data_IF_014157466231
#
_entry.id   IF_014157466231
#
_cell.length_a   1.000
_cell.length_b   1.000
_cell.length_c   1.000
_cell.angle_alpha   90.00
_cell.angle_beta   90.00
_cell.angle_gamma   90.00
#
_symmetry.space_group_name_H-M   'P 1'
#
loop_
_entity.id
_entity.type
_entity.pdbx_description
1 polymer ?
#
# COMPACT_ATOMS: atom_id res chain seq x y z
N UNK A 1 -0.08 2.24 26.31
CA UNK A 1 0.17 3.61 25.37
C UNK A 1 0.88 2.46 24.31
N UNK A 2 0.44 2.10 22.97
CA UNK A 2 1.11 1.49 22.01
C UNK A 2 1.90 2.46 20.95
N UNK A 3 3.01 2.71 21.34
CA UNK A 3 3.97 3.46 20.17
C UNK A 3 3.56 3.08 18.96
N UNK A 4 3.30 4.34 18.41
CA UNK A 4 2.99 3.76 16.87
C UNK A 4 4.14 4.44 15.82
N UNK A 5 4.93 3.76 15.18
CA UNK A 5 5.78 4.22 13.99
C UNK A 5 5.60 5.46 12.94
N UNK A 6 5.74 6.40 12.44
CA UNK A 6 5.77 6.70 11.19
C UNK A 6 4.71 6.66 10.48
N UNK A 7 4.29 5.60 10.14
CA UNK A 7 3.22 4.71 9.34
C UNK A 7 2.54 4.40 10.01
N UNK A 8 2.60 4.63 11.21
CA UNK A 8 0.49 4.14 12.34
C UNK A 8 1.20 2.95 12.96
N UNK A 9 1.91 2.50 11.91
CA UNK A 9 2.09 0.67 13.18
C UNK A 9 2.31 1.08 14.37
N UNK A 10 2.32 0.06 15.36
CA UNK A 10 3.04 -0.16 16.47
C UNK A 10 4.07 -0.64 16.63
N UNK A 11 4.62 -0.08 17.68
CA UNK A 11 6.20 -0.30 17.71
C UNK A 11 6.29 -1.47 18.10
N UNK A 12 7.42 -2.73 17.67
CA UNK A 12 6.85 -3.59 18.32
C UNK A 12 6.01 -5.08 17.45
N UNK A 13 5.47 -4.50 15.93
CA UNK A 13 4.92 -5.24 15.59
C UNK A 13 5.52 -6.63 14.73
N UNK A 14 5.04 -7.75 15.03
CA UNK A 14 5.49 -9.01 14.67
C UNK A 14 5.82 -9.55 12.82
N UNK A 15 4.74 -8.39 12.42
CA UNK A 15 4.73 -8.53 11.06
C UNK A 15 6.05 -7.67 9.95
N UNK A 16 6.54 -8.76 9.02
CA UNK A 16 7.24 -8.47 8.23
C UNK A 16 7.59 -6.96 7.38
N UNK A 17 8.13 -6.09 7.99
CA UNK A 17 8.72 -4.65 7.18
C UNK A 17 9.55 -4.76 6.23
N UNK A 18 9.43 -4.61 4.97
CA UNK A 18 10.16 -4.03 4.27
C UNK A 18 10.84 -2.59 4.26
N UNK A 19 12.09 -2.38 4.66
CA UNK A 19 12.75 -1.17 5.20
C UNK A 19 14.25 -1.11 3.83
N UNK A 20 14.39 -1.29 2.59
CA UNK A 20 15.01 -1.27 1.88
C UNK A 20 15.43 -0.02 1.38
N UNK A 21 16.43 0.17 0.88
CA UNK A 21 16.84 1.30 0.37
C UNK A 21 16.22 1.61 -1.00
N UNK A 22 15.84 2.41 -1.26
CA UNK A 22 14.78 2.73 -2.66
C UNK A 22 15.89 3.98 -3.21
N UNK A 23 15.83 2.69 -4.74
CA UNK A 23 16.54 3.91 -5.71
C UNK A 23 15.14 5.14 -6.36
N UNK A 24 15.14 6.31 -6.29
CA UNK A 24 14.83 6.94 -6.64
C UNK A 24 14.40 7.17 -8.37
N UNK A 25 15.71 6.91 -8.97
CA UNK A 25 15.51 7.21 -10.20
C UNK A 25 14.61 5.72 -10.64
N UNK A 26 15.10 4.97 -10.07
CA UNK A 26 14.46 3.48 -10.76
C UNK A 26 13.14 3.61 -10.18
N UNK A 27 12.57 3.76 -9.01
CA UNK A 27 11.26 4.32 -8.38
C UNK A 27 10.68 4.81 -9.24
N UNK A 28 10.84 6.14 -9.98
CA UNK A 28 10.32 7.23 -10.90
C UNK A 28 10.57 6.60 -12.31
N UNK A 29 11.39 5.83 -12.76
CA UNK A 29 11.27 5.03 -14.04
C UNK A 29 10.11 3.80 -14.25
N UNK A 30 10.07 2.81 -13.25
CA UNK A 30 9.20 1.73 -13.03
C UNK A 30 7.77 1.95 -12.30
N UNK A 31 7.56 3.10 -11.50
CA UNK A 31 6.52 2.38 -10.65
C UNK A 31 5.20 3.59 -11.01
N UNK A 32 4.22 3.43 -11.33
CA UNK A 32 3.08 4.20 -11.42
C UNK A 32 2.35 4.98 -10.54
N UNK A 33 3.06 4.71 -9.34
CA UNK A 33 2.40 5.39 -8.20
C UNK A 33 2.99 6.74 -8.03
N UNK A 34 3.85 7.20 -8.77
CA UNK A 34 4.54 8.60 -8.96
C UNK A 34 3.86 9.23 -9.89
N UNK A 35 3.25 8.90 -11.16
CA UNK A 35 2.20 9.81 -11.72
C UNK A 35 0.81 9.87 -11.26
N UNK A 36 0.20 8.78 -10.49
CA UNK A 36 -1.33 8.87 -10.02
C UNK A 36 -0.60 10.03 -8.29
N UNK A 37 0.70 10.26 -7.92
CA UNK A 37 0.84 11.55 -7.28
C UNK A 37 0.88 13.06 -7.89
N UNK A 38 1.69 12.84 -8.85
CA UNK A 38 1.66 14.06 -9.82
C UNK A 38 0.57 14.75 -9.91
N UNK A 39 -0.60 14.25 -10.76
CA UNK A 39 -2.18 13.97 -11.04
C UNK A 39 -2.76 14.25 -10.13
N UNK A 40 -2.55 13.87 -9.24
CA UNK A 40 -3.60 14.46 -7.62
C UNK A 40 -2.86 15.44 -7.35
N UNK A 41 -1.76 15.98 -7.28
CA UNK A 41 -1.39 17.30 -6.96
C UNK A 41 -1.47 17.79 -7.99
N UNK A 42 -1.96 17.89 -9.21
CA UNK A 42 -2.40 18.81 -10.10
C UNK A 42 -3.54 19.36 -10.07
N UNK A 43 -4.61 17.91 -9.98
CA UNK A 43 -5.77 18.21 -9.46
C UNK A 43 -6.34 18.68 -8.37
N UNK A 44 -5.53 18.59 -7.17
CA UNK A 44 -5.38 19.76 -6.04
C UNK A 44 -5.52 20.70 -5.88
N UNK A 45 -4.11 21.37 -6.85
CA UNK A 45 -3.99 22.71 -6.95
C UNK A 45 -4.69 23.42 -8.19
N UNK A 46 -5.28 22.89 -8.93
CA UNK A 46 -6.28 23.56 -10.06
C UNK A 46 -7.30 23.35 -9.78
N UNK A 47 -7.46 22.57 -9.43
CA UNK A 47 -9.10 22.66 -9.20
C UNK A 47 -9.29 22.94 -7.34
N UNK A 48 -9.14 22.77 -6.33
CA UNK A 48 -8.80 23.04 -5.20
C UNK A 48 -8.92 24.55 -4.83
N UNK A 49 -7.79 25.07 -5.79
CA UNK A 49 -6.79 26.53 -5.73
C UNK A 49 -7.95 27.00 -6.67
N UNK A 50 -8.40 26.92 -8.07
CA UNK A 50 -9.86 27.12 -8.66
C UNK A 50 -10.92 27.56 -7.45
N UNK A 51 -11.57 26.58 -6.45
CA UNK A 51 -12.71 26.59 -5.61
C UNK A 51 -12.40 27.58 -4.76
N UNK A 52 -11.50 27.55 -4.15
CA UNK A 52 -10.74 28.50 -2.74
C UNK A 52 -11.08 30.18 -3.95
N UNK A 53 -10.73 30.24 -4.85
CA UNK A 53 -10.38 31.59 -5.86
C UNK A 53 -12.16 31.63 -5.53
N UNK A 54 -12.65 31.07 -6.29
CA UNK A 54 -14.47 31.13 -6.32
C UNK A 54 -15.19 31.83 -5.44
N UNK A 55 -14.66 30.91 -4.51
CA UNK A 55 -15.52 31.01 -3.32
C UNK A 55 -15.06 32.54 -2.67
N UNK A 56 -13.39 32.93 -2.54
CA UNK A 56 -13.50 34.40 -2.01
C UNK A 56 -14.27 35.44 -3.32
N UNK A 57 -14.85 35.19 -4.08
CA UNK A 57 -15.08 35.87 -4.93
C UNK A 57 -16.50 36.01 -4.69
N UNK A 58 -16.85 34.61 -4.27
CA UNK A 58 -18.42 34.92 -3.88
C UNK A 58 -19.06 34.97 -2.78
N UNK A 59 -18.27 35.15 -2.06
CA UNK A 59 -18.16 35.63 -0.17
C UNK A 59 -17.59 37.63 -0.94
N UNK A 60 -16.86 38.00 -1.49
CA UNK A 60 -16.80 39.45 -1.88
C UNK A 60 -18.18 40.01 -2.34
N UNK A 61 -18.38 39.40 -3.40
CA UNK A 61 -19.43 39.59 -3.86
C UNK A 61 -20.39 39.91 -3.03
N UNK A 62 -21.41 38.95 -2.49
CA UNK A 62 -21.84 38.46 -1.44
C UNK A 62 -22.07 39.94 -0.27
N UNK A 63 -20.94 40.22 0.16
CA UNK A 63 -20.83 41.46 1.07
C UNK A 63 -20.93 43.03 0.09
N UNK A 64 -20.75 43.07 -1.21
CA UNK A 64 -20.67 44.05 -2.07
C UNK A 64 -22.28 44.90 -2.13
N UNK A 65 -23.26 44.39 -2.24
CA UNK A 65 -24.69 44.73 -2.36
C UNK A 65 -24.93 45.36 -1.06
N UNK A 66 -25.83 46.55 -1.53
CA UNK A 66 -26.68 46.86 -0.49
C UNK A 66 -27.82 46.09 0.21
N UNK A 67 -27.73 44.82 0.04
CA UNK A 67 -29.04 44.12 0.70
C UNK A 67 -27.82 42.54 0.80
N UNK A 68 -27.17 42.07 1.64
CA UNK A 68 -26.19 40.80 2.22
C UNK A 68 -26.78 39.63 1.57
N UNK A 69 -26.24 39.10 0.34
CA UNK A 69 -26.36 37.78 -0.10
C UNK A 69 -25.92 36.31 0.65
N UNK A 70 -27.21 35.94 1.23
CA UNK A 70 -26.84 35.07 2.37
C UNK A 70 -26.53 34.01 1.68
N UNK A 71 -27.45 33.44 0.30
CA UNK A 71 -26.90 32.33 -0.63
C UNK A 71 -25.49 32.40 -1.32
N UNK A 72 -25.17 33.62 -1.66
CA UNK A 72 -23.95 33.63 -2.73
C UNK A 72 -23.10 33.59 -1.02
N UNK A 73 -23.55 33.88 0.28
CA UNK A 73 -21.73 33.45 1.07
C UNK A 73 -21.97 32.29 1.65
N UNK A 74 -22.47 31.56 1.55
CA UNK A 74 -22.58 29.94 2.11
C UNK A 74 -22.15 29.01 1.02
N UNK A 75 -22.31 29.75 -0.55
CA UNK A 75 -22.06 28.99 -1.46
C UNK A 75 -20.46 29.06 -1.67
N UNK A 76 -20.11 30.66 -1.23
CA UNK A 76 -18.47 31.02 -0.66
C UNK A 76 -18.00 29.76 -0.24
N UNK A 77 -18.37 30.39 0.89
CA UNK A 77 -17.59 29.02 2.34
C UNK A 77 -17.94 27.87 2.03
N UNK A 78 -18.65 27.22 1.67
CA UNK A 78 -18.37 25.72 1.18
C UNK A 78 -17.63 25.64 -0.23
N UNK A 79 -17.58 26.12 -0.71
CA UNK A 79 -16.25 26.21 -2.17
C UNK A 79 -15.02 26.42 -1.62
N UNK A 80 -14.95 27.46 -0.50
CA UNK A 80 -13.61 27.48 -0.21
C UNK A 80 -13.01 26.00 0.88
N UNK A 81 -14.12 25.91 1.63
CA UNK A 81 -13.96 24.57 2.49
C UNK A 81 -13.65 23.43 1.80
N UNK A 82 -14.48 23.19 0.29
CA UNK A 82 -14.34 22.07 -0.33
C UNK A 82 -12.68 22.35 -1.09
N UNK A 83 -12.37 23.56 -1.57
CA UNK A 83 -11.08 23.85 -2.39
C UNK A 83 -9.48 23.61 -1.39
N UNK A 84 -10.02 24.00 0.13
CA UNK A 84 -8.79 23.73 0.95
C UNK A 84 -8.52 22.42 1.41
N UNK A 85 -9.63 21.49 1.46
CA UNK A 85 -9.62 19.83 1.46
C UNK A 85 -9.13 19.60 0.49
N UNK A 86 -9.65 19.57 -1.04
CA UNK A 86 -8.83 19.04 -1.92
C UNK A 86 -7.12 19.39 -2.35
N UNK A 87 -7.05 20.91 -1.42
CA UNK A 87 -5.70 20.97 -1.95
C UNK A 87 -5.11 20.33 -0.52
N UNK A 88 -5.51 20.01 0.35
CA UNK A 88 -5.01 19.28 1.65
C UNK A 88 -4.64 17.73 1.18
N UNK A 89 -5.80 17.29 0.84
CA UNK A 89 -5.63 15.70 0.06
C UNK A 89 -4.60 15.38 -0.90
N UNK A 90 -4.41 16.42 -1.85
CA UNK A 90 -3.47 16.43 -2.90
C UNK A 90 -1.79 16.70 -2.64
N UNK A 91 -1.72 17.33 -1.04
CA UNK A 91 -0.75 17.56 -0.53
C UNK A 91 -0.34 16.22 0.48
N UNK A 92 -1.36 15.81 1.76
CA UNK A 92 -0.91 14.83 2.47
C UNK A 92 -0.82 13.70 1.68
N UNK A 93 -1.42 12.87 0.60
CA UNK A 93 -1.06 12.04 0.16
C UNK A 93 0.52 11.73 -0.24
N UNK A 94 0.81 10.76 0.55
CA UNK A 94 2.32 10.48 0.83
C UNK A 94 2.83 10.66 -0.64
N UNK A 95 4.11 10.06 -0.58
CA UNK A 95 5.23 9.96 -1.60
C UNK A 95 5.62 8.78 -2.36
N UNK A 96 5.75 8.49 -3.90
CA UNK A 96 5.72 7.71 -4.28
C UNK A 96 6.70 6.24 -3.39
N UNK A 97 7.64 7.06 -3.12
CA UNK A 97 8.22 6.26 -2.14
C UNK A 97 7.81 5.65 -0.49
N UNK A 98 6.81 6.20 -0.20
CA UNK A 98 6.22 5.81 1.23
C UNK A 98 5.86 4.43 1.27
N UNK A 99 5.18 3.94 0.10
CA UNK A 99 4.71 2.49 -0.06
C UNK A 99 5.49 1.66 0.51
N UNK A 100 7.16 1.77 0.00
CA UNK A 100 8.35 1.05 0.78
C UNK A 100 9.09 1.34 2.27
N UNK A 101 8.37 2.36 2.76
CA UNK A 101 9.11 2.43 4.33
C UNK A 101 8.23 2.34 5.05
N UNK A 102 8.70 1.40 5.65
CA UNK A 102 7.90 0.48 6.74
C UNK A 102 6.53 -0.27 6.41
N UNK A 103 6.46 -0.48 4.79
CA UNK A 103 5.23 -1.63 4.71
C UNK A 103 5.23 -3.23 4.39
N UNK A 104 4.49 -3.92 4.77
CA UNK A 104 4.48 -5.31 5.79
C UNK A 104 5.02 -5.99 3.76
N UNK A 105 6.07 -6.53 4.29
CA UNK A 105 6.59 -7.27 3.19
C UNK A 105 5.32 -8.65 2.84
N UNK A 106 4.88 -8.96 1.49
CA UNK A 106 3.75 -9.88 1.40
C UNK A 106 3.72 -10.48 -0.11
N UNK A 107 3.03 -11.74 0.06
CA UNK A 107 3.43 -12.81 -1.41
C UNK A 107 2.13 -11.88 -1.98
N UNK A 108 2.54 -11.90 -3.27
CA UNK A 108 1.95 -11.33 -4.70
C UNK A 108 2.01 -12.21 -5.70
N UNK A 109 1.04 -12.25 -6.78
CA UNK A 109 0.72 -12.93 -7.36
C UNK A 109 0.46 -12.62 -8.92
N UNK A 110 0.86 -12.52 -10.00
CA UNK A 110 0.58 -11.90 -11.09
C UNK A 110 -0.82 -12.73 -11.35
N UNK A 111 -1.70 -12.08 -12.02
CA UNK A 111 -3.22 -12.63 -12.57
C UNK A 111 -3.23 -12.31 -13.51
N UNK A 112 -3.25 -10.86 -14.19
CA UNK A 112 -3.85 -10.76 -15.95
C UNK A 112 -2.52 -9.40 -16.02
N UNK A 113 -2.09 -10.04 -17.07
CA UNK A 113 -1.19 -8.75 -17.86
C UNK A 113 -1.91 -8.52 -19.46
N UNK A 114 -2.21 -7.71 -19.20
CA UNK A 114 -3.40 -7.24 -20.89
C UNK A 114 -2.90 -5.80 -21.40
N UNK A 115 -2.03 -5.44 -22.39
CA UNK A 115 -1.66 -4.35 -22.56
C UNK A 115 -0.28 -4.03 -21.82
N UNK A 116 -0.91 -2.40 -21.36
CA UNK A 116 -0.14 -1.93 -20.40
C UNK A 116 -0.58 -2.40 -19.09
N UNK A 117 -2.17 -2.77 -18.78
CA UNK A 117 -2.70 -3.60 -17.33
C UNK A 117 -2.43 -4.40 -16.77
N UNK A 118 -1.99 -4.40 -15.52
CA UNK A 118 -1.42 -5.76 -14.78
C UNK A 118 -2.35 -5.67 -13.63
N UNK A 119 -2.47 -6.66 -13.45
CA UNK A 119 -3.60 -7.40 -12.06
C UNK A 119 -2.90 -8.35 -10.98
N UNK A 120 -2.64 -8.26 -10.27
CA UNK A 120 -1.78 -8.75 -9.10
C UNK A 120 -2.72 -9.04 -7.99
N UNK A 121 -2.66 -9.98 -7.54
CA UNK A 121 -3.27 -10.73 -6.06
C UNK A 121 -2.75 -10.85 -5.72
N UNK A 122 -2.76 -10.26 -4.09
CA UNK A 122 -1.45 -10.13 -3.02
C UNK A 122 -2.54 -10.61 -1.85
N UNK A 123 -1.85 -10.82 -0.64
CA UNK A 123 -1.87 -11.47 0.50
C UNK A 123 -1.59 -10.66 1.35
N UNK A 124 -2.13 -10.06 2.81
CA UNK A 124 -1.60 -9.54 3.91
C UNK A 124 -2.69 -9.80 4.87
N UNK A 125 -2.18 -10.08 5.71
CA UNK A 125 -2.88 -9.54 7.15
C UNK A 125 -2.95 -8.49 8.13
N UNK A 126 -4.38 -8.65 7.83
CA UNK A 126 -5.33 -7.06 7.92
C UNK A 126 -6.00 -7.05 9.17
N UNK A 127 -5.03 -8.12 10.29
CA UNK A 127 -5.17 -7.23 12.12
C UNK A 127 -4.52 -6.05 12.29
N UNK A 128 -4.95 -5.41 12.91
CA UNK A 128 -4.59 -4.22 13.55
C UNK A 128 -4.02 -4.59 14.38
N UNK A 129 -4.25 -5.23 15.44
CA UNK A 129 -3.60 -6.25 16.74
C UNK A 129 -2.32 -7.33 16.77
N UNK A 130 -1.42 -7.13 16.49
CA UNK A 130 -0.16 -7.79 16.32
C UNK A 130 -0.23 -8.84 17.28
N UNK A 131 -0.92 -8.80 18.49
CA UNK A 131 -1.54 -9.98 19.52
C UNK A 131 -2.40 -10.86 19.18
N UNK A 132 -3.34 -10.57 18.61
CA UNK A 132 -4.71 -11.27 17.73
C UNK A 132 -4.14 -11.95 16.70
N UNK A 133 -5.12 -13.03 16.42
CA UNK A 133 -4.81 -14.19 15.07
C UNK A 133 -4.89 -13.20 14.12
N UNK A 134 -4.02 -13.91 13.09
CA UNK A 134 -3.95 -13.46 11.80
C UNK A 134 -5.54 -13.06 11.27
N UNK A 135 -5.52 -11.83 10.25
CA UNK A 135 -6.58 -12.20 9.68
C UNK A 135 -6.32 -11.92 8.03
N UNK A 136 -5.91 -12.76 7.29
CA UNK A 136 -5.72 -12.85 6.29
C UNK A 136 -6.54 -12.38 5.03
N UNK A 137 -6.47 -11.32 4.20
CA UNK A 137 -7.32 -10.93 3.11
C UNK A 137 -6.14 -10.90 1.75
N UNK A 138 -6.91 -11.49 1.14
CA UNK A 138 -6.38 -11.30 -0.33
C UNK A 138 -7.29 -9.82 -1.23
N UNK A 139 -6.17 -9.49 -1.82
CA UNK A 139 -6.46 -7.87 -2.55
C UNK A 139 -6.07 -8.22 -4.10
N UNK A 140 -6.97 -7.69 -5.12
CA UNK A 140 -6.44 -7.52 -6.34
C UNK A 140 -6.51 -6.53 -6.81
N UNK A 141 -5.20 -5.97 -7.02
CA UNK A 141 -4.72 -4.40 -7.05
C UNK A 141 -4.06 -4.51 -8.74
N UNK A 142 -4.70 -3.28 -9.33
CA UNK A 142 -4.53 -3.13 -10.65
C UNK A 142 -3.55 -1.63 -11.20
N UNK A 143 -2.56 -2.26 -11.89
CA UNK A 143 -1.78 -0.96 -12.23
C UNK A 143 -1.46 -0.97 -13.99
N UNK A 144 -1.72 0.29 -14.23
CA UNK A 144 -1.25 0.16 -15.27
C UNK A 144 0.75 -0.13 -15.58
N UNK A 145 1.32 -0.95 -16.17
CA UNK A 145 2.56 -1.00 -16.30
C UNK A 145 3.13 -0.16 -17.15
N UNK A 146 4.69 0.15 -16.69
CA UNK A 146 5.10 1.02 -18.02
C UNK A 146 5.82 0.35 -19.12
N UNK A 147 6.43 0.46 -20.14
CA UNK A 147 6.79 -0.09 -21.17
C UNK A 147 8.12 -0.26 -20.80
N UNK A 148 8.64 -1.45 -21.01
CA UNK A 148 9.42 -2.60 -20.51
C UNK A 148 9.24 -3.21 -18.90
N UNK A 149 8.56 -3.23 -18.18
CA UNK A 149 8.12 -3.89 -17.54
C UNK A 149 6.97 -5.11 -17.83
N UNK A 150 8.21 -6.10 -17.76
CA UNK A 150 7.35 -7.59 -17.94
C UNK A 150 6.95 -8.45 -16.78
N UNK A 151 5.41 -8.39 -16.81
CA UNK A 151 5.04 -9.61 -15.89
C UNK A 151 4.42 -10.67 -16.87
N UNK A 152 4.58 -11.70 -16.03
CA UNK A 152 3.68 -13.32 -16.80
C UNK A 152 2.75 -13.50 -15.66
N UNK A 153 1.64 -13.88 -16.34
CA UNK A 153 0.44 -14.55 -15.34
C UNK A 153 1.01 -15.94 -14.45
N UNK A 154 0.65 -15.67 -13.60
CA UNK A 154 1.28 -16.98 -12.83
C UNK A 154 2.53 -16.54 -11.95
N UNK A 155 3.10 -15.55 -12.39
CA UNK A 155 4.77 -15.43 -12.11
C UNK A 155 4.42 -14.67 -10.44
N UNK A 156 5.36 -15.26 -9.46
CA UNK A 156 5.60 -14.76 -8.36
C UNK A 156 5.72 -13.61 -8.28
N UNK A 157 5.43 -12.32 -7.37
CA UNK A 157 6.08 -11.21 -7.28
C UNK A 157 6.00 -10.54 -5.71
N UNK A 158 6.97 -10.55 -5.12
CA UNK A 158 7.06 -9.68 -3.67
C UNK A 158 6.76 -8.60 -3.92
N UNK A 159 5.51 -8.14 -2.99
CA UNK A 159 4.77 -6.76 -2.93
C UNK A 159 5.53 -6.74 -1.41
N UNK A 160 4.81 -5.39 -1.74
CA UNK A 160 4.71 -4.00 -0.13
C UNK A 160 3.51 -4.00 -0.21
N UNK A 161 2.75 -4.39 1.04
CA UNK A 161 1.79 -3.84 1.33
C UNK A 161 1.64 -2.42 1.88
N UNK A 162 0.49 -1.54 1.71
CA UNK A 162 0.43 -0.20 2.81
C UNK A 162 -0.81 0.64 2.27
N UNK A 163 -1.06 1.87 3.01
CA UNK A 163 -2.40 2.16 2.33
C UNK A 163 -3.29 1.74 3.27
N UNK A 164 -3.29 0.88 4.34
CA UNK A 164 -4.59 0.27 4.87
C UNK A 164 -5.38 1.51 5.43
N UNK A 165 -6.77 0.87 5.27
CA UNK A 165 -7.57 2.07 5.45
C UNK A 165 -8.96 0.80 6.30
N UNK A 166 -8.98 1.62 7.30
CA UNK A 166 -9.83 1.38 8.28
C UNK A 166 -11.03 2.45 9.39
N UNK A 167 -12.34 2.23 9.60
CA UNK A 167 -12.39 3.45 10.54
C UNK A 167 -12.06 2.78 12.08
N UNK A 168 -11.63 3.91 12.68
CA UNK A 168 -11.42 3.79 14.23
C UNK A 168 -11.43 2.58 15.00
N UNK A 169 -12.88 2.86 14.80
CA UNK A 169 -13.61 1.53 15.74
C UNK A 169 -13.47 0.49 15.09
N UNK A 170 -12.72 -0.07 14.03
CA UNK A 170 -12.58 -1.45 13.53
C UNK A 170 -11.38 -2.17 14.02
N UNK A 171 -11.52 -3.40 14.04
CA UNK A 171 -10.54 -4.46 14.46
C UNK A 171 -9.35 -4.55 13.73
N UNK A 172 -9.68 -4.22 12.23
CA UNK A 172 -8.96 -5.13 11.31
C UNK A 172 -8.94 -3.97 9.87
N UNK A 173 -8.25 -4.56 9.35
CA UNK A 173 -7.90 -3.14 8.00
C UNK A 173 -8.82 -3.66 6.96
N UNK A 174 -9.74 -2.90 6.43
CA UNK A 174 -10.56 -2.93 5.85
C UNK A 174 -10.16 -3.43 4.06
N UNK A 175 -8.81 -2.39 3.70
CA UNK A 175 -8.72 -2.39 2.54
C UNK A 175 -7.40 -2.13 2.75
N UNK A 176 -5.92 -1.98 1.32
CA UNK A 176 -4.69 -2.08 1.98
C UNK A 176 -4.17 -2.07 -0.02
N UNK A 177 -3.43 -1.50 -0.16
CA UNK A 177 -2.71 -1.87 -1.45
C UNK A 177 -1.23 -2.46 -1.29
N UNK A 178 -0.80 -2.51 -2.37
CA UNK A 178 0.17 -3.72 -2.11
C UNK A 178 1.00 -2.86 -3.65
N UNK A 179 2.26 -2.93 -3.70
CA UNK A 179 3.25 -2.65 -4.82
C UNK A 179 4.54 -3.20 -5.03
N UNK A 180 4.62 -3.94 -5.79
CA UNK A 180 5.90 -4.84 -6.47
C UNK A 180 7.28 -4.02 -5.66
N UNK A 181 7.72 -4.84 -5.38
CA UNK A 181 9.38 -4.72 -4.87
C UNK A 181 10.27 -4.26 -5.93
N UNK A 182 10.23 -4.97 -6.83
CA UNK A 182 10.89 -4.61 -8.26
C UNK A 182 10.76 -3.36 -8.83
N UNK A 183 10.08 -2.38 -7.64
CA UNK A 183 9.85 -1.17 -8.45
C UNK A 183 10.41 -0.28 -7.48
N UNK A 184 10.80 -0.50 -6.49
CA UNK A 184 11.54 0.30 -5.42
C UNK A 184 13.12 0.26 -5.79
N UNK A 185 14.01 -0.95 -6.87
CA UNK A 185 15.09 -1.71 -6.59
C UNK A 185 15.22 -1.84 -8.00
N UNK A 186 16.19 -1.92 -8.84
CA UNK A 186 16.80 -2.26 -9.84
C UNK A 186 17.53 -3.85 -9.63
N UNK A 187 17.57 -3.92 -8.36
CA UNK A 187 18.84 -5.02 -8.02
C UNK A 187 17.78 -6.12 -7.10
N UNK A 188 18.40 -7.27 -8.51
CA UNK A 188 17.64 -8.71 -8.49
C UNK A 188 18.07 -9.54 -7.20
N UNK A 189 18.91 -9.15 -6.82
CA UNK A 189 19.36 -9.91 -5.59
C UNK A 189 18.57 -9.61 -4.62
N UNK A 190 17.86 -8.46 -4.02
CA UNK A 190 17.15 -8.03 -3.30
C UNK A 190 15.54 -8.04 -3.61
N UNK A 191 15.45 -8.14 -4.75
CA UNK A 191 13.90 -8.62 -4.89
C UNK A 191 14.11 -10.32 -4.80
N UNK A 192 14.88 -11.08 -4.92
CA UNK A 192 14.88 -12.43 -4.83
C UNK A 192 14.82 -12.70 -3.11
N UNK A 193 15.56 -11.93 -2.24
CA UNK A 193 15.78 -11.83 -0.88
C UNK A 193 14.30 -11.49 -0.29
N UNK A 194 13.84 -10.28 -0.75
CA UNK A 194 12.49 -10.45 -0.69
C UNK A 194 11.60 -11.36 -0.32
N UNK A 195 11.53 -11.93 -1.98
CA UNK A 195 10.60 -13.19 -2.12
C UNK A 195 11.31 -14.62 -1.02
N UNK A 196 12.03 -14.14 -0.84
CA UNK A 196 12.60 -15.90 0.37
C UNK A 196 12.51 -15.16 1.80
N UNK A 197 12.07 -14.20 2.07
CA UNK A 197 11.62 -13.76 3.54
C UNK A 197 10.09 -13.98 3.43
N UNK A 198 9.27 -14.39 2.30
CA UNK A 198 8.06 -14.42 2.64
C UNK A 198 7.95 -15.80 2.72
N UNK A 199 6.78 -16.49 3.87
CA UNK A 199 6.95 -18.00 3.99
C UNK A 199 6.21 -18.76 3.21
N UNK A 200 6.76 -19.93 2.49
CA UNK A 200 5.93 -20.49 2.05
C UNK A 200 4.86 -21.04 2.02
N UNK A 201 4.09 -20.85 2.71
CA UNK A 201 2.40 -21.35 3.29
C UNK A 201 1.89 -19.81 3.19
N UNK A 202 2.59 -18.49 2.87
CA UNK A 202 1.84 -17.28 2.12
C UNK A 202 1.89 -17.64 0.77
N UNK A 203 2.93 -18.10 0.65
CA UNK A 203 3.20 -18.16 -0.87
C UNK A 203 2.21 -18.88 -1.32
N UNK A 204 2.29 -20.50 -1.17
CA UNK A 204 1.26 -21.37 -1.46
C UNK A 204 -0.36 -20.88 -1.01
N UNK A 205 -0.99 -20.04 -0.21
CA UNK A 205 -1.88 -19.68 0.14
C UNK A 205 -2.47 -18.14 -1.15
N UNK A 206 -1.41 -17.41 -1.67
CA UNK A 206 -1.65 -16.69 -2.38
C UNK A 206 -1.67 -17.04 -4.56
N UNK A 207 -0.94 -18.27 -4.14
CA UNK A 207 -1.06 -19.00 -5.28
C UNK A 207 -2.30 -19.71 -5.76
N UNK A 208 -3.00 -20.30 -4.77
CA UNK A 208 -4.04 -21.36 -4.22
C UNK A 208 -5.44 -20.49 -4.61
N UNK A 209 -4.90 -18.85 -4.44
CA UNK A 209 -6.07 -17.75 -4.05
C UNK A 209 -6.43 -17.31 -6.03
N UNK A 210 -5.55 -18.29 -6.79
CA UNK A 210 -6.02 -17.88 -8.30
C UNK A 210 -7.91 -18.18 -8.35
N UNK A 211 -7.98 -19.08 -8.02
CA UNK A 211 -9.52 -19.67 -8.72
C UNK A 211 -10.75 -18.51 -7.83
N UNK A 212 -10.21 -17.90 -6.78
CA UNK A 212 -10.82 -16.87 -6.28
C UNK A 212 -11.31 -15.36 -6.72
N UNK A 213 -10.26 -15.50 -7.90
CA UNK A 213 -9.82 -13.77 -8.37
C UNK A 213 -10.89 -13.26 -9.37
N UNK A 214 -12.09 -14.01 -10.09
CA UNK A 214 -13.63 -13.96 -10.39
C UNK A 214 -14.23 -13.01 -9.52
N UNK A 215 -14.35 -14.01 -8.38
CA UNK A 215 -14.98 -13.46 -7.13
C UNK A 215 -14.82 -11.82 -6.48
N UNK A 216 -12.93 -12.09 -6.09
CA UNK A 216 -12.87 -10.78 -5.77
C UNK A 216 -13.07 -9.59 -6.85
N UNK A 217 -12.75 -9.87 -7.84
CA UNK A 217 -12.93 -8.72 -8.71
C UNK A 217 -14.10 -8.43 -8.91
N UNK A 218 -15.42 -9.08 -8.66
CA UNK A 218 -17.03 -8.59 -8.78
C UNK A 218 -16.99 -7.74 -7.20
N UNK A 219 -16.30 -7.51 -6.18
CA UNK A 219 -16.52 -7.13 -5.08
C UNK A 219 -16.03 -5.19 -5.07
N UNK A 220 -16.59 -4.67 -5.06
CA UNK A 220 -16.34 -3.47 -4.83
C UNK A 220 -15.26 -2.46 -3.98
N UNK A 221 -14.96 -3.12 -3.34
CA UNK A 221 -13.46 -3.58 -2.48
C UNK A 221 -12.34 -3.99 -3.18
N UNK A 222 -12.73 -4.78 -3.99
CA UNK A 222 -12.02 -6.36 -4.37
C UNK A 222 -10.95 -6.75 -3.37
N UNK A 223 -11.65 -6.82 -2.24
CA UNK A 223 -10.47 -7.81 -1.10
C UNK A 223 -11.35 -8.80 -0.87
N UNK A 224 -10.94 -10.01 -0.77
CA UNK A 224 -11.45 -11.60 -0.36
C UNK A 224 -11.27 -11.85 1.11
N UNK A 225 -11.65 -12.23 1.73
CA UNK A 225 -11.40 -12.57 3.45
C UNK A 225 -11.04 -14.31 3.38
N UNK A 226 -10.30 -14.70 4.00
CA UNK A 226 -10.06 -16.09 4.41
C UNK A 226 -10.81 -16.40 5.65
N UNK A 227 -11.62 -17.26 5.23
CA UNK A 227 -11.80 -17.85 6.70
C UNK A 227 -11.29 -18.43 7.58
N UNK A 228 -10.92 -17.89 9.14
CA UNK A 228 -9.92 -18.87 9.87
C UNK A 228 -9.60 -20.45 9.95
N UNK A 229 -10.69 -20.88 9.16
CA UNK A 229 -10.77 -22.17 9.28
C UNK A 229 -10.33 -22.78 8.02
N UNK A 230 -9.79 -22.14 6.73
CA UNK A 230 -9.64 -22.21 5.63
C UNK A 230 -8.18 -21.85 5.85
N UNK A 231 -7.70 -21.12 6.78
CA UNK A 231 -5.89 -20.97 6.53
C UNK A 231 -5.32 -22.35 7.44
N UNK A 232 -4.02 -22.68 6.71
CA UNK A 232 -3.11 -23.77 6.88
C UNK A 232 -2.69 -23.47 8.63
N UNK A 233 -2.72 -24.38 9.20
CA UNK A 233 -2.38 -24.36 10.83
C UNK A 233 -0.94 -23.29 11.25
N UNK A 234 -0.03 -23.57 9.86
CA UNK A 234 1.08 -22.37 9.84
C UNK A 234 1.17 -21.14 10.39
N UNK A 235 -0.34 -21.09 9.50
CA UNK A 235 -0.85 -19.32 9.15
C UNK A 235 -2.28 -18.66 10.45
N UNK A 236 -2.64 -19.63 11.39
CA UNK A 236 -3.61 -19.52 12.73
C UNK A 236 -2.78 -19.15 13.50
N UNK A 237 -1.74 -19.06 14.12
CA UNK A 237 -0.71 -18.56 15.10
C UNK A 237 -0.45 -16.77 14.49
N UNK A 238 -0.37 -16.17 16.03
CA UNK A 238 0.25 -14.51 15.97
C UNK A 238 1.87 -15.45 14.99
N UNK A 239 2.36 -14.60 13.97
CA UNK A 239 3.97 -14.80 14.14
C UNK A 239 4.88 -14.56 15.09
N UNK A 240 5.44 -15.37 15.54
CA UNK A 240 6.50 -15.33 16.87
C UNK A 240 7.45 -14.32 16.31
N UNK A 241 7.33 -13.23 16.42
CA UNK A 241 8.68 -12.32 16.20
C UNK A 241 9.69 -12.68 14.53
N UNK A 242 9.08 -12.66 13.35
CA UNK A 242 10.03 -12.62 12.19
C UNK A 242 10.19 -11.41 11.86
N UNK A 243 10.31 -9.97 12.47
CA UNK A 243 10.37 -9.14 11.99
C UNK A 243 12.23 -9.65 11.70
N UNK A 244 12.32 -9.42 10.31
CA UNK A 244 13.66 -9.53 9.51
C UNK A 244 14.19 -8.30 9.09
N UNK A 245 14.83 -7.79 10.23
CA UNK A 245 15.42 -6.29 10.14
C UNK A 245 16.72 -7.00 8.75
N UNK A 246 16.03 -5.64 7.83
CA UNK A 246 17.44 -5.71 6.68
C UNK A 246 18.49 -4.74 6.82
N UNK A 247 19.35 -5.12 7.81
CA UNK A 247 20.74 -4.28 7.89
C UNK A 247 21.33 -3.92 6.56
N UNK A 248 21.44 -2.78 6.08
CA UNK A 248 22.32 -1.81 5.29
C UNK A 248 24.35 -2.11 5.55
N UNK A 249 24.55 -2.90 5.22
CA UNK A 249 26.22 -2.75 5.14
C UNK A 249 26.68 -1.66 4.79
N UNK A 250 27.85 -1.24 5.02
CA UNK A 250 28.51 -0.40 4.19
C UNK A 250 28.68 -0.19 2.80
N UNK A 251 28.76 -1.16 2.64
CA UNK A 251 29.10 -1.42 0.68
C UNK A 251 27.60 -1.58 -0.30
N UNK A 252 26.46 -1.24 0.61
CA UNK A 252 25.20 -1.04 -0.21
C UNK A 252 24.73 -2.30 -0.46
N UNK A 253 24.98 -3.53 0.20
CA UNK A 253 24.55 -4.93 0.45
C UNK A 253 23.45 -5.01 1.57
N UNK A 254 22.17 -5.60 1.10
CA UNK A 254 21.52 -6.01 2.10
C UNK A 254 21.26 -7.40 2.83
N UNK A 255 21.46 -7.39 4.26
CA UNK A 255 21.56 -8.09 4.63
C UNK A 255 20.38 -8.72 5.95
N UNK A 256 19.77 -9.86 5.48
CA UNK A 256 18.56 -9.86 6.35
C UNK A 256 19.68 -10.35 7.64
N UNK A 257 18.71 -9.73 8.81
CA UNK A 257 19.24 -10.15 10.21
C UNK A 257 18.14 -11.32 10.09
N UNK A 258 18.53 -12.68 10.41
CA UNK A 258 17.52 -13.45 11.12
C UNK A 258 17.70 -14.86 10.11
N UNK A 259 18.19 -15.08 9.58
CA UNK A 259 18.68 -15.88 8.89
C UNK A 259 19.03 -16.82 9.76
N UNK A 260 18.47 -17.74 10.51
CA UNK A 260 18.84 -18.71 11.36
C UNK A 260 19.48 -19.85 10.74
N UNK A 261 20.91 -19.69 10.57
CA UNK A 261 21.64 -20.86 10.01
C UNK A 261 21.15 -22.56 10.40
N UNK A 262 20.40 -22.84 9.67
CA UNK A 262 20.35 -24.34 10.06
C UNK A 262 21.80 -25.19 10.15
N UNK A 263 22.52 -24.69 11.28
CA UNK A 263 23.38 -25.68 11.65
C UNK A 263 22.53 -27.22 11.39
N UNK A 264 22.47 -27.92 10.43
CA UNK A 264 23.02 -29.24 10.31
C UNK A 264 23.70 -30.12 11.14
N UNK A 265 23.64 -30.42 12.43
CA UNK A 265 24.22 -31.37 13.26
C UNK A 265 23.96 -32.41 12.47
N UNK A 266 25.31 -33.04 11.85
CA UNK A 266 25.82 -33.84 11.36
C UNK A 266 26.22 -34.89 12.34
N UNK A 267 25.49 -36.00 13.10
CA UNK A 267 25.78 -36.88 14.00
C UNK A 267 25.73 -38.88 13.41
#
# INVERSE_FOLDING_TARGET
MIEQTEHGWPTGDPRRFFDAPIDPAHLRASSPNVYRRAWRLAVGVVVGGGLVGLGIWALAAGFGDAEVSWPLMVAGVVAVLAGVGLLLFGLLTGGAATPYRGGQLVPGMVVEHADADVQILTLADTSRDPAAPPDFAYRLVSFHAREGTRFVPGQPVPCVAHGFVAPPWSRRWWSFQASPVAWATAEAELVDAAGRAVPAAEWDLVLSGAERVADIRRRLTRVGRIAPDDLPESLRRPPTRLGVPVEWQADGRARFVGSVAHTTSAG
#
